data_IF_644358331055
#
_entry.id   IF_644358331055
#
_cell.length_a   1.000
_cell.length_b   1.000
_cell.length_c   1.000
_cell.angle_alpha   90.00
_cell.angle_beta   90.00
_cell.angle_gamma   90.00
#
_symmetry.space_group_name_H-M   'P 1'
#
loop_
_entity.id
_entity.type
_entity.pdbx_description
1 polymer ?
#
# COMPACT_ATOMS: atom_id res chain seq x y z
N UNK A 1 1.89 6.28 26.35
CA UNK A 1 1.57 6.44 25.46
C UNK A 1 1.41 7.68 24.81
N UNK A 2 2.70 8.53 24.89
CA UNK A 2 2.45 9.90 24.53
C UNK A 2 2.69 9.94 22.87
N UNK A 3 3.33 9.40 22.29
CA UNK A 3 3.72 8.90 21.20
C UNK A 3 3.41 7.86 20.52
N UNK A 4 2.93 7.23 20.55
CA UNK A 4 2.96 5.89 19.83
C UNK A 4 1.49 5.82 18.53
N UNK A 5 0.45 6.84 19.22
CA UNK A 5 -0.35 6.95 17.64
C UNK A 5 -0.14 7.85 16.77
N UNK A 6 1.35 8.77 17.26
CA UNK A 6 1.60 9.87 16.06
C UNK A 6 2.99 8.71 15.11
N UNK A 7 3.78 7.96 15.54
CA UNK A 7 4.62 7.06 15.05
C UNK A 7 3.45 6.16 14.26
N UNK A 8 2.38 5.54 14.41
CA UNK A 8 1.09 4.67 13.96
C UNK A 8 1.07 5.60 12.67
N UNK A 9 0.58 6.80 13.10
CA UNK A 9 0.07 7.15 11.84
C UNK A 9 1.18 7.76 10.79
N UNK A 10 2.40 8.22 11.26
CA UNK A 10 3.24 8.83 10.59
C UNK A 10 3.78 7.11 9.47
N UNK A 11 3.99 5.99 10.22
CA UNK A 11 4.12 4.45 9.70
C UNK A 11 3.31 4.28 8.85
N UNK A 12 2.19 4.55 8.68
CA UNK A 12 1.16 4.09 7.72
C UNK A 12 0.80 4.96 6.92
N UNK A 13 1.13 6.31 7.44
CA UNK A 13 1.02 7.42 6.25
C UNK A 13 1.99 7.44 4.98
N UNK A 14 3.62 7.09 5.34
CA UNK A 14 4.57 7.31 4.41
C UNK A 14 4.36 4.95 3.76
N UNK A 15 4.20 4.71 4.44
CA UNK A 15 3.96 3.14 3.90
C UNK A 15 3.22 3.12 2.79
N UNK A 16 2.36 3.72 3.23
CA UNK A 16 1.10 3.76 1.61
C UNK A 16 1.01 4.33 0.38
N UNK A 17 2.44 5.45 0.47
CA UNK A 17 2.87 5.94 -0.76
C UNK A 17 3.23 4.83 -1.61
N UNK A 18 4.10 4.11 -1.76
CA UNK A 18 4.65 3.14 -2.31
C UNK A 18 3.64 2.35 -2.85
N UNK A 19 2.31 1.52 -2.48
CA UNK A 19 1.91 0.56 -3.32
C UNK A 19 0.52 1.45 -3.97
N UNK A 20 0.16 3.57 -2.71
CA UNK A 20 -0.23 3.63 -3.96
C UNK A 20 -0.12 4.34 -5.19
N UNK A 21 1.08 4.74 -5.50
CA UNK A 21 2.01 5.26 -6.45
C UNK A 21 2.11 4.18 -7.75
N UNK A 22 2.48 2.86 -6.91
CA UNK A 22 2.95 1.73 -8.14
C UNK A 22 1.28 1.42 -8.61
N UNK A 23 0.55 0.94 -7.36
CA UNK A 23 -1.10 0.51 -7.99
C UNK A 23 -1.52 1.76 -9.05
N UNK A 24 -1.69 2.97 -8.86
CA UNK A 24 -1.44 3.78 -9.64
C UNK A 24 -1.24 3.88 -10.99
N UNK A 25 -0.22 3.99 -11.02
CA UNK A 25 0.97 3.96 -12.50
C UNK A 25 0.63 2.46 -13.55
N UNK A 26 0.18 1.40 -12.48
CA UNK A 26 0.19 0.12 -12.96
C UNK A 26 -1.67 0.35 -13.78
N UNK A 27 -2.29 0.24 -13.14
CA UNK A 27 -3.83 1.40 -13.43
C UNK A 27 -3.94 2.38 -14.70
N UNK A 28 -2.93 3.21 -14.57
CA UNK A 28 -3.15 4.16 -15.71
C UNK A 28 -2.82 3.79 -17.17
N UNK A 29 -1.52 2.54 -16.77
CA UNK A 29 -0.94 1.87 -17.93
C UNK A 29 -1.69 0.77 -18.92
N UNK A 30 -2.55 0.51 -18.02
CA UNK A 30 -3.90 -0.58 -18.11
C UNK A 30 -5.08 -0.42 -19.13
N UNK A 31 -5.44 1.27 -18.66
CA UNK A 31 -6.08 1.69 -19.50
C UNK A 31 -5.96 1.68 -21.04
N UNK A 32 -4.39 1.80 -21.49
CA UNK A 32 -4.39 1.97 -22.89
C UNK A 32 -4.16 0.77 -23.14
N UNK A 33 -3.84 -0.43 -22.48
CA UNK A 33 -3.56 -1.64 -23.25
C UNK A 33 -4.47 -2.62 -23.58
N UNK A 34 -5.70 -2.31 -23.67
CA UNK A 34 -7.39 -2.32 -24.36
C UNK A 34 -8.20 -3.84 -23.69
N UNK A 35 -7.35 -4.19 -22.35
CA UNK A 35 -8.05 -5.61 -21.90
C UNK A 35 -7.10 -6.75 -21.81
N UNK A 36 -5.78 -6.87 -22.51
CA UNK A 36 -5.11 -7.49 -22.41
C UNK A 36 -3.98 -7.81 -21.13
N UNK A 37 -4.00 -7.21 -20.38
CA UNK A 37 -2.80 -7.42 -19.53
C UNK A 37 -3.74 -7.19 -18.29
N UNK A 38 -5.00 -7.83 -18.42
CA UNK A 38 -5.73 -7.59 -16.82
C UNK A 38 -4.98 -8.64 -15.35
N UNK A 39 -4.38 -10.04 -16.46
CA UNK A 39 -3.89 -10.91 -15.16
C UNK A 39 -2.73 -10.28 -14.84
N UNK A 40 -1.84 -9.61 -15.38
CA UNK A 40 -0.46 -8.84 -14.99
C UNK A 40 -1.08 -7.82 -14.46
N UNK A 41 -2.20 -7.02 -13.98
CA UNK A 41 -2.43 -5.74 -13.27
C UNK A 41 -3.13 -6.27 -12.13
N UNK A 42 -3.45 -7.31 -12.14
CA UNK A 42 -4.21 -7.96 -10.78
C UNK A 42 -2.79 -8.20 -10.24
N UNK A 43 -2.05 -9.21 -10.68
CA UNK A 43 -1.11 -9.52 -9.92
C UNK A 43 -0.01 -8.42 -9.91
N UNK A 44 0.28 -7.74 -10.15
CA UNK A 44 0.81 -6.05 -9.91
C UNK A 44 0.38 -5.62 -8.98
N UNK A 45 -1.13 -5.55 -8.65
CA UNK A 45 -1.48 -4.57 -7.99
C UNK A 45 -1.55 -5.53 -6.33
N UNK A 46 -1.94 -6.94 -6.24
CA UNK A 46 -1.51 -7.53 -5.20
C UNK A 46 -0.21 -7.37 -4.97
N UNK A 47 1.14 -7.71 -5.58
CA UNK A 47 1.78 -7.57 -4.65
C UNK A 47 2.38 -5.89 -4.17
N UNK A 48 1.87 -4.91 -5.31
CA UNK A 48 1.93 -3.75 -4.92
C UNK A 48 1.06 -3.59 -3.23
N UNK A 49 -0.19 -4.15 -3.25
CA UNK A 49 -1.05 -3.88 -2.11
C UNK A 49 -0.56 -4.78 -0.75
N UNK A 50 0.14 -5.82 -1.31
CA UNK A 50 1.32 -6.68 0.25
C UNK A 50 2.07 -5.56 0.93
N UNK A 51 2.88 -4.85 -0.06
CA UNK A 51 3.36 -4.12 1.39
C UNK A 51 2.36 -2.14 1.97
N UNK A 52 1.08 -2.24 0.98
CA UNK A 52 0.27 -1.55 1.96
C UNK A 52 -0.37 -2.56 3.19
N UNK A 53 -0.72 -3.74 3.36
CA UNK A 53 -1.33 -3.63 4.20
C UNK A 53 0.01 -4.46 4.91
N UNK A 54 1.11 -4.55 5.27
CA UNK A 54 2.43 -4.69 5.86
C UNK A 54 2.51 -3.22 6.87
N UNK A 55 2.13 -2.36 5.80
CA UNK A 55 2.66 -1.07 6.59
C UNK A 55 1.32 -1.22 7.55
N UNK A 56 -0.08 -1.22 7.10
CA UNK A 56 -0.83 -0.82 7.97
C UNK A 56 -0.87 -1.87 9.60
N UNK A 57 -0.38 -3.33 9.00
CA UNK A 57 -0.32 -4.04 10.77
C UNK A 57 0.55 -3.50 11.58
N UNK A 58 1.83 -3.00 11.20
CA UNK A 58 3.12 -2.67 11.50
C UNK A 58 2.28 -1.02 12.27
N UNK A 59 1.78 -0.37 11.52
CA UNK A 59 0.68 0.55 12.29
C UNK A 59 0.37 0.29 13.63
N UNK A 60 -1.15 -1.17 13.00
CA UNK A 60 -1.55 -1.15 14.92
C UNK A 60 -0.72 -1.61 15.84
N UNK A 61 0.16 -2.75 15.54
CA UNK A 61 1.32 -3.21 16.01
C UNK A 61 2.02 -1.80 16.38
N UNK A 62 2.62 -0.46 16.44
CA UNK A 62 2.95 0.34 17.01
C UNK A 62 1.93 1.00 18.05
N UNK A 63 0.69 0.85 17.36
CA UNK A 63 -0.40 1.65 18.57
C UNK A 63 -0.64 0.96 19.57
N UNK A 64 -0.63 -0.44 19.51
CA UNK A 64 -1.36 -1.22 20.37
C UNK A 64 -0.16 -2.04 21.28
N UNK A 65 0.98 -1.96 20.87
CA UNK A 65 2.13 -2.90 21.97
C UNK A 65 3.28 -1.55 22.26
N UNK A 66 2.83 -0.65 21.80
CA UNK A 66 3.98 0.92 22.63
C UNK A 66 3.46 1.53 23.81
#
# INVERSE_FOLDING_TARGET
MNLAWLAAGIAVGFGMLGPGIGVGLATAKSSEAIGRIRTNLIIGAALAEGLGILSFVLGILLWTKA
#
